data_IF_317183901107
#
_entry.id   IF_317183901107
#
_cell.length_a   1.000
_cell.length_b   1.000
_cell.length_c   1.000
_cell.angle_alpha   90.00
_cell.angle_beta   90.00
_cell.angle_gamma   90.00
#
_symmetry.space_group_name_H-M   'P 1'
#
loop_
_entity.id
_entity.type
_entity.pdbx_description
1 polymer ?
#
# COMPACT_ATOMS: atom_id res chain seq x y z
N UNK A 1 35.80 18.87 -2.77
CA UNK A 1 35.06 18.02 -1.69
C UNK A 1 34.59 18.86 -1.14
N UNK A 2 34.13 19.91 -0.39
CA UNK A 2 33.28 19.73 0.59
C UNK A 2 31.59 20.19 -0.27
N UNK A 3 31.75 20.52 -1.64
CA UNK A 3 30.85 20.62 -2.53
C UNK A 3 29.97 19.44 -3.19
N UNK A 4 31.07 18.59 -3.56
CA UNK A 4 30.34 17.29 -3.84
C UNK A 4 29.65 16.01 -3.09
N UNK A 5 30.54 16.35 -1.56
CA UNK A 5 29.57 15.88 -0.35
C UNK A 5 28.02 16.31 -0.36
N UNK A 6 28.52 18.05 -0.56
CA UNK A 6 26.57 18.87 -0.80
C UNK A 6 25.73 18.00 -2.08
N UNK A 7 26.41 17.67 -2.81
CA UNK A 7 25.68 17.20 -3.92
C UNK A 7 25.24 15.77 -4.23
N UNK A 8 26.42 15.04 -3.37
CA UNK A 8 26.17 13.63 -3.20
C UNK A 8 25.15 13.29 -2.20
N UNK A 9 24.83 14.09 -1.08
CA UNK A 9 23.65 14.38 -0.04
C UNK A 9 22.48 14.55 -0.17
N UNK A 10 22.24 15.72 -1.67
CA UNK A 10 21.23 15.83 -2.00
C UNK A 10 20.63 15.20 -3.23
N UNK A 11 21.34 13.87 -3.64
CA UNK A 11 20.77 13.21 -4.68
C UNK A 11 20.80 13.33 -6.06
N UNK A 12 21.53 15.02 -6.45
CA UNK A 12 22.04 15.65 -7.51
C UNK A 12 22.62 14.76 -8.26
N UNK A 13 22.80 14.15 -9.80
CA UNK A 13 23.82 13.58 -10.65
C UNK A 13 24.38 14.22 -10.47
N UNK A 14 25.54 13.63 -10.04
CA UNK A 14 27.12 13.84 -10.72
C UNK A 14 27.55 14.33 -12.41
N UNK A 15 27.02 14.98 -12.58
CA UNK A 15 27.30 14.81 -14.26
C UNK A 15 28.57 16.20 -14.15
N UNK A 16 29.12 15.74 -13.39
CA UNK A 16 30.67 17.02 -13.45
C UNK A 16 31.56 16.72 -14.28
N UNK A 17 31.53 16.51 -15.62
CA UNK A 17 32.50 16.50 -16.79
C UNK A 17 34.11 16.76 -16.44
N UNK A 18 33.90 17.55 -15.68
CA UNK A 18 35.28 18.29 -15.16
C UNK A 18 36.15 17.54 -14.07
N UNK A 19 35.28 16.87 -13.11
CA UNK A 19 35.71 16.17 -12.18
C UNK A 19 36.13 14.25 -12.53
N UNK A 20 35.45 13.88 -13.82
CA UNK A 20 35.52 12.83 -14.33
C UNK A 20 36.81 13.06 -15.54
N UNK A 21 37.17 14.27 -15.82
CA UNK A 21 38.04 14.52 -16.52
C UNK A 21 39.82 14.57 -16.03
N UNK A 22 40.13 14.42 -14.52
CA UNK A 22 41.13 14.96 -14.29
C UNK A 22 41.63 13.37 -14.21
N UNK A 23 43.25 13.59 -14.19
CA UNK A 23 44.12 12.23 -14.52
C UNK A 23 44.85 12.41 -12.57
N UNK A 24 44.03 12.27 -11.72
CA UNK A 24 44.55 12.17 -10.11
C UNK A 24 43.22 11.30 -9.82
N UNK A 25 44.17 10.81 -8.43
CA UNK A 25 43.05 9.98 -7.66
C UNK A 25 42.08 10.83 -7.18
N UNK A 26 41.69 11.93 -7.16
CA UNK A 26 40.16 12.49 -7.49
C UNK A 26 39.76 12.29 -8.28
N UNK A 27 40.35 12.43 -9.93
CA UNK A 27 39.64 11.56 -11.18
C UNK A 27 38.85 10.56 -11.33
N UNK A 28 40.01 9.34 -10.40
CA UNK A 28 40.02 8.01 -10.64
C UNK A 28 38.43 7.83 -9.44
N UNK A 29 38.57 8.53 -8.28
CA UNK A 29 37.15 8.67 -7.42
C UNK A 29 35.96 8.47 -7.85
N UNK A 30 35.76 10.39 -8.52
CA UNK A 30 35.00 10.64 -9.62
C UNK A 30 34.24 9.93 -10.39
N UNK A 31 34.90 8.99 -11.63
CA UNK A 31 34.69 8.04 -12.17
C UNK A 31 34.33 6.12 -11.28
N UNK A 32 34.86 6.33 -10.32
CA UNK A 32 34.32 5.17 -9.99
C UNK A 32 32.78 5.25 -9.45
N UNK A 33 32.71 6.47 -8.59
CA UNK A 33 31.59 7.02 -8.23
C UNK A 33 30.18 7.28 -9.18
N UNK A 34 30.52 7.41 -10.37
CA UNK A 34 29.43 7.77 -11.24
C UNK A 34 29.06 6.51 -12.15
N UNK A 35 30.32 5.72 -12.17
CA UNK A 35 30.09 4.29 -13.00
C UNK A 35 28.96 3.47 -11.38
N UNK A 36 29.12 3.76 -10.97
CA UNK A 36 28.25 3.20 -9.56
C UNK A 36 26.65 3.74 -9.52
N UNK A 37 26.75 4.91 -9.57
CA UNK A 37 25.29 5.60 -9.75
C UNK A 37 24.95 4.77 -11.10
N UNK A 38 25.51 5.03 -12.03
CA UNK A 38 24.94 4.30 -13.35
C UNK A 38 24.61 3.17 -13.41
N UNK A 39 25.32 1.98 -13.07
CA UNK A 39 24.61 0.64 -12.55
C UNK A 39 23.46 0.48 -11.93
N UNK A 40 23.40 1.11 -10.69
CA UNK A 40 22.70 1.51 -9.79
C UNK A 40 20.73 1.82 -10.31
N UNK A 41 21.43 2.98 -10.99
CA UNK A 41 19.86 3.19 -12.10
C UNK A 41 19.64 2.26 -12.85
N UNK A 42 20.64 1.62 -13.91
CA UNK A 42 20.55 0.85 -14.36
C UNK A 42 19.84 -0.41 -14.08
N UNK A 43 20.15 -0.78 -12.72
CA UNK A 43 19.72 -2.25 -11.96
C UNK A 43 18.32 -1.97 -11.77
N UNK A 44 17.68 -0.45 -11.40
CA UNK A 44 16.51 -0.07 -10.97
C UNK A 44 15.46 0.02 -12.37
N UNK A 45 16.52 0.45 -13.18
CA UNK A 45 15.40 0.73 -14.52
C UNK A 45 14.97 -0.88 -14.98
N UNK A 46 15.81 -1.72 -14.78
CA UNK A 46 15.96 -3.31 -15.34
C UNK A 46 14.91 -3.74 -14.15
N UNK A 47 14.49 -3.84 -13.17
CA UNK A 47 13.49 -4.04 -12.10
C UNK A 47 12.70 -3.54 -12.30
N UNK A 48 12.31 -2.21 -12.54
CA UNK A 48 11.23 -1.83 -12.80
C UNK A 48 10.38 -1.95 -14.01
N UNK A 49 11.42 -1.95 -14.78
CA UNK A 49 10.28 -2.91 -16.42
C UNK A 49 9.94 -4.17 -16.61
N UNK A 50 11.05 -5.24 -16.04
CA UNK A 50 10.46 -6.06 -15.27
C UNK A 50 8.70 -5.97 -14.67
N UNK A 51 9.01 -5.27 -13.71
CA UNK A 51 8.03 -5.32 -12.98
C UNK A 51 6.45 -4.84 -13.97
N UNK A 52 6.84 -3.77 -14.93
CA UNK A 52 5.92 -3.44 -15.77
C UNK A 52 5.45 -4.52 -16.25
N UNK A 53 5.69 -5.78 -16.93
CA UNK A 53 5.95 -6.30 -18.07
C UNK A 53 5.27 -7.65 -17.02
N UNK A 54 5.77 -8.10 -15.93
CA UNK A 54 5.17 -9.05 -15.25
C UNK A 54 3.68 -8.51 -14.63
N UNK A 55 3.48 -7.86 -14.91
CA UNK A 55 2.10 -6.74 -14.74
C UNK A 55 0.99 -7.18 -15.52
N UNK A 56 1.31 -6.28 -16.66
CA UNK A 56 0.69 -7.24 -17.76
C UNK A 56 0.19 -8.46 -17.88
N UNK A 57 1.17 -9.23 -17.83
CA UNK A 57 0.85 -10.80 -17.98
C UNK A 57 0.66 -11.65 -17.21
N UNK A 58 0.41 -11.08 -15.75
CA UNK A 58 0.07 -11.67 -14.40
C UNK A 58 -1.78 -10.85 -14.36
N UNK A 59 -2.08 -9.88 -15.27
CA UNK A 59 -3.84 -9.66 -15.35
C UNK A 59 -4.35 -10.16 -15.98
N UNK A 60 -3.99 -10.14 -17.17
CA UNK A 60 -4.33 -11.41 -18.25
C UNK A 60 -4.91 -12.36 -17.75
N UNK A 61 -4.08 -13.47 -17.08
CA UNK A 61 -4.89 -14.74 -16.46
C UNK A 61 -5.50 -14.56 -15.06
N UNK A 62 -5.29 -13.57 -14.60
CA UNK A 62 -6.33 -13.64 -13.39
C UNK A 62 -7.79 -12.47 -13.83
N UNK A 63 -7.70 -12.12 -14.46
CA UNK A 63 -9.21 -11.50 -15.74
C UNK A 63 -9.63 -12.88 -16.05
N UNK A 64 -8.97 -13.60 -16.78
CA UNK A 64 -9.18 -15.20 -16.90
C UNK A 64 -10.32 -15.52 -16.10
N UNK A 65 -9.61 -15.85 -15.29
CA UNK A 65 -9.69 -16.25 -13.79
C UNK A 65 -11.03 -15.97 -13.27
N UNK A 66 -11.44 -14.79 -12.99
CA UNK A 66 -12.44 -14.05 -12.62
C UNK A 66 -13.53 -14.03 -13.53
N UNK A 67 -13.32 -14.31 -15.14
CA UNK A 67 -14.75 -14.55 -15.52
C UNK A 67 -15.13 -15.74 -15.53
N UNK A 68 -13.96 -16.76 -15.39
CA UNK A 68 -14.92 -17.54 -14.96
C UNK A 68 -15.37 -18.21 -14.19
N UNK A 69 -14.86 -17.72 -12.74
CA UNK A 69 -15.87 -17.96 -11.61
C UNK A 69 -17.20 -17.24 -11.31
N UNK A 70 -17.01 -16.44 -12.33
CA UNK A 70 -18.44 -15.49 -12.69
C UNK A 70 -19.42 -16.16 -13.47
N UNK A 71 -19.22 -16.87 -14.22
CA UNK A 71 -19.74 -17.87 -15.16
C UNK A 71 -19.88 -19.16 -14.40
N UNK A 72 -19.47 -19.30 -13.42
CA UNK A 72 -19.62 -20.81 -12.53
C UNK A 72 -20.56 -19.85 -11.64
N UNK A 73 -20.71 -19.04 -10.79
CA UNK A 73 -21.60 -18.55 -9.97
C UNK A 73 -23.00 -18.43 -10.48
N UNK A 74 -22.95 -17.59 -11.83
CA UNK A 74 -24.06 -17.36 -12.71
C UNK A 74 -24.82 -19.12 -12.73
N UNK A 75 -23.71 -19.92 -12.79
CA UNK A 75 -24.56 -21.41 -13.49
C UNK A 75 -24.74 -22.41 -12.78
N UNK A 76 -23.81 -22.26 -11.05
CA UNK A 76 -24.50 -23.01 -9.79
C UNK A 76 -25.50 -22.21 -9.25
N UNK A 77 -26.21 -21.12 -9.24
CA UNK A 77 -26.95 -20.71 -8.69
C UNK A 77 -28.03 -21.55 -8.68
N UNK A 78 -28.37 -22.03 -7.21
CA UNK A 78 -29.92 -23.52 -6.96
C UNK A 78 -28.80 -24.22 -6.32
N UNK A 79 -26.93 -24.58 -6.11
CA UNK A 79 -26.41 -25.62 -5.40
C UNK A 79 -25.96 -25.09 -4.31
N UNK A 80 -26.63 -25.00 -3.44
CA UNK A 80 -26.29 -24.59 -1.54
C UNK A 80 -25.02 -25.65 -1.19
N UNK A 81 -24.17 -26.30 -2.11
CA UNK A 81 -22.86 -26.95 -1.35
C UNK A 81 -22.02 -26.20 -2.50
N UNK A 82 -21.74 -25.75 -3.66
CA UNK A 82 -20.96 -25.44 -4.31
C UNK A 82 -20.83 -23.77 -4.45
N UNK A 83 -22.09 -23.17 -4.05
CA UNK A 83 -22.13 -21.70 -3.83
C UNK A 83 -21.10 -21.10 -2.66
N UNK A 84 -20.63 -21.53 -1.67
CA UNK A 84 -19.88 -21.15 -0.81
C UNK A 84 -18.40 -21.46 -1.66
N UNK A 85 -18.01 -22.42 -2.30
CA UNK A 85 -17.10 -22.73 -2.90
C UNK A 85 -16.33 -21.97 -4.01
N UNK A 86 -17.60 -21.35 -4.99
CA UNK A 86 -17.51 -20.40 -5.62
C UNK A 86 -17.00 -19.09 -5.18
N UNK A 87 -18.05 -18.80 -4.14
CA UNK A 87 -17.87 -17.28 -3.53
C UNK A 87 -16.56 -17.20 -2.67
N UNK A 88 -16.13 -18.43 -2.56
CA UNK A 88 -14.66 -18.33 -2.07
C UNK A 88 -13.45 -18.42 -3.01
N UNK A 89 -13.67 -18.95 -4.24
CA UNK A 89 -12.77 -18.89 -5.30
C UNK A 89 -12.77 -17.15 -5.90
N UNK A 90 -13.97 -16.68 -6.11
CA UNK A 90 -14.19 -15.32 -6.78
C UNK A 90 -13.36 -14.27 -5.19
N UNK A 91 -13.51 -14.50 -4.35
CA UNK A 91 -12.73 -13.62 -2.96
C UNK A 91 -11.00 -13.80 -3.40
N UNK A 92 -10.89 -14.79 -3.69
CA UNK A 92 -9.23 -15.29 -3.62
C UNK A 92 -8.73 -14.21 -5.04
N UNK A 93 -9.54 -14.41 -6.30
CA UNK A 93 -9.01 -14.03 -7.30
C UNK A 93 -9.36 -12.59 -7.64
N UNK A 94 -9.91 -11.55 -6.71
CA UNK A 94 -10.45 -10.55 -6.73
C UNK A 94 -9.04 -10.19 -5.59
N UNK A 95 -8.85 -10.38 -4.44
CA UNK A 95 -7.75 -10.34 -3.72
C UNK A 95 -6.45 -10.36 -4.66
N UNK A 96 -6.17 -11.50 -5.22
CA UNK A 96 -4.71 -11.60 -6.28
C UNK A 96 -4.81 -10.39 -6.86
N UNK A 97 -5.68 -9.88 -7.66
CA UNK A 97 -6.16 -8.91 -8.50
C UNK A 97 -5.46 -7.50 -7.57
N UNK A 98 -6.27 -7.10 -6.80
CA UNK A 98 -6.27 -6.02 -6.36
C UNK A 98 -4.87 -6.32 -5.56
N UNK A 99 -3.62 -7.48 -5.15
CA UNK A 99 -2.73 -6.99 -5.08
C UNK A 99 -1.47 -7.28 -5.95
N UNK A 100 -1.74 -7.53 -7.17
CA UNK A 100 -0.59 -6.94 -8.18
C UNK A 100 -0.88 -5.72 -8.69
N UNK A 101 -1.94 -5.52 -9.02
CA UNK A 101 -2.62 -3.63 -9.02
C UNK A 101 -1.76 -3.09 -8.26
N UNK A 102 -1.80 -3.34 -6.79
CA UNK A 102 -0.90 -2.48 -5.64
C UNK A 102 0.72 -2.72 -5.76
N UNK A 103 1.07 -3.77 -6.39
CA UNK A 103 2.74 -4.04 -6.34
C UNK A 103 3.16 -3.04 -7.67
N UNK A 104 2.17 -3.04 -8.55
CA UNK A 104 2.28 -2.62 -9.87
C UNK A 104 2.59 -1.15 -9.80
N UNK A 105 1.38 -0.60 -8.78
CA UNK A 105 1.23 1.03 -8.52
C UNK A 105 2.32 1.30 -7.31
N UNK A 106 3.13 0.86 -7.04
CA UNK A 106 4.04 0.74 -6.30
C UNK A 106 5.46 0.79 -6.40
N UNK A 107 5.30 0.01 -7.74
CA UNK A 107 6.61 -0.53 -8.50
C UNK A 107 6.81 0.97 -9.80
N UNK A 108 5.70 1.81 -9.85
CA UNK A 108 5.85 2.96 -10.59
C UNK A 108 6.53 3.62 -10.37
N UNK A 109 7.83 4.92 -11.30
CA UNK A 109 8.35 5.94 -10.56
C UNK A 109 7.56 7.41 -9.84
N UNK A 110 7.84 8.04 -8.79
CA UNK A 110 7.49 9.01 -8.49
C UNK A 110 7.26 10.18 -9.96
N UNK A 111 7.48 10.08 -10.57
CA UNK A 111 7.02 11.09 -11.87
C UNK A 111 5.77 10.43 -12.76
N UNK A 112 5.86 9.07 -12.68
CA UNK A 112 5.11 8.11 -13.19
C UNK A 112 3.37 8.50 -12.50
N UNK A 113 3.06 9.19 -11.31
CA UNK A 113 1.96 9.20 -10.86
C UNK A 113 1.60 10.61 -10.67
N UNK A 114 0.35 10.74 -10.57
CA UNK A 114 -0.62 11.92 -10.55
C UNK A 114 -0.60 12.47 -9.40
N UNK A 115 0.66 13.41 -8.95
CA UNK A 115 0.27 14.16 -7.65
C UNK A 115 -0.43 15.10 -8.08
N UNK A 116 -1.56 15.34 -7.42
CA UNK A 116 -2.49 16.32 -7.43
C UNK A 116 -3.47 16.98 -6.12
N UNK A 117 -4.22 17.79 -5.67
CA UNK A 117 -4.43 18.22 -5.01
C UNK A 117 -6.06 17.63 -5.49
N UNK A 118 -6.55 16.23 -4.06
CA UNK A 118 -8.03 15.75 -3.91
C UNK A 118 -8.54 15.70 -3.12
N UNK A 119 -9.69 15.75 -2.86
CA UNK A 119 -10.26 15.25 -1.30
C UNK A 119 -10.79 14.15 -0.82
N UNK A 120 -9.75 13.74 0.13
CA UNK A 120 -9.77 12.00 0.72
C UNK A 120 -10.92 11.81 1.54
N UNK A 121 -12.02 12.65 1.57
CA UNK A 121 -13.38 12.20 1.89
C UNK A 121 -14.31 11.45 1.21
N UNK A 122 -13.87 11.29 -0.10
CA UNK A 122 -14.25 10.95 -1.22
C UNK A 122 -14.23 9.88 -1.56
N UNK A 123 -12.81 9.19 -1.41
CA UNK A 123 -11.99 8.06 -1.03
C UNK A 123 -12.75 7.07 -0.32
N UNK A 124 -12.93 7.99 1.04
CA UNK A 124 -13.27 7.23 2.53
C UNK A 124 -14.71 6.78 2.46
N UNK A 125 -15.82 7.65 2.24
CA UNK A 125 -16.61 7.49 1.91
C UNK A 125 -17.29 6.37 0.87
N UNK A 126 -16.58 6.16 -0.29
CA UNK A 126 -16.16 5.15 -1.19
C UNK A 126 -16.04 3.86 0.25
N UNK A 127 -15.24 3.70 0.17
CA UNK A 127 -14.45 2.24 1.13
C UNK A 127 -15.64 2.34 2.04
N UNK A 128 -16.09 3.25 2.86
CA UNK A 128 -17.66 2.96 4.00
C UNK A 128 -18.57 2.40 2.93
N UNK A 129 -18.71 2.43 2.31
CA UNK A 129 -19.97 1.73 1.37
C UNK A 129 -19.61 -0.13 1.51
N UNK A 130 -18.61 -0.14 0.98
CA UNK A 130 -18.00 -1.48 0.89
C UNK A 130 -17.67 -2.18 2.59
N UNK A 131 -17.36 -1.38 3.22
CA UNK A 131 -17.00 -2.06 4.41
C UNK A 131 -18.80 -2.32 4.96
N UNK A 132 -19.63 -1.69 5.54
CA UNK A 132 -20.45 -1.73 5.89
C UNK A 132 -21.21 -2.88 5.17
N UNK A 133 -20.93 -3.43 4.33
CA UNK A 133 -21.46 -4.65 3.29
C UNK A 133 -20.61 -5.98 4.09
N UNK A 134 -19.58 -5.78 3.74
CA UNK A 134 -18.90 -6.54 4.67
C UNK A 134 -18.99 -7.18 5.77
N UNK A 135 -19.81 -5.82 6.78
CA UNK A 135 -20.02 -6.20 7.58
C UNK A 135 -21.10 -6.95 8.47
N UNK A 136 -21.99 -6.80 7.08
CA UNK A 136 -23.12 -7.42 7.52
C UNK A 136 -24.12 -8.54 7.87
N UNK A 137 -24.12 -8.56 8.89
CA UNK A 137 -24.59 -9.69 10.37
C UNK A 137 -23.34 -10.43 10.87
N UNK A 138 -22.18 -9.24 11.09
CA UNK A 138 -21.32 -9.62 12.04
C UNK A 138 -21.61 -8.46 13.72
N UNK A 139 -21.16 -9.05 14.24
CA UNK A 139 -21.49 -8.16 15.89
C UNK A 139 -20.52 -7.25 15.96
N UNK A 140 -20.16 -6.58 14.55
CA UNK A 140 -19.13 -5.15 14.77
C UNK A 140 -19.33 -4.00 14.48
N UNK A 141 -19.31 -2.88 14.64
CA UNK A 141 -19.95 -1.76 14.30
C UNK A 141 -19.13 -0.76 13.52
N UNK A 142 -19.52 -0.51 12.62
CA UNK A 142 -18.42 0.45 11.61
C UNK A 142 -19.23 2.06 11.86
N UNK A 143 -18.29 2.63 12.22
CA UNK A 143 -18.62 4.22 12.41
C UNK A 143 -17.18 5.07 12.03
N UNK A 144 -17.91 6.43 11.25
CA UNK A 144 -16.61 7.42 10.68
C UNK A 144 -17.10 8.65 11.24
N UNK A 145 -15.83 9.49 11.35
CA UNK A 145 -15.94 11.05 12.04
C UNK A 145 -15.36 11.53 10.58
N UNK A 146 -15.74 12.31 9.13
CA UNK A 146 -15.29 13.08 8.64
C UNK A 146 -15.71 14.05 8.33
N UNK A 147 -14.63 15.19 7.93
CA UNK A 147 -15.33 16.55 8.18
C UNK A 147 -15.93 16.38 6.22
N UNK A 148 -16.67 17.62 6.25
CA UNK A 148 -17.02 18.25 5.01
C UNK A 148 -16.15 17.73 3.67
N UNK A 149 -14.83 18.40 4.23
CA UNK A 149 -13.60 17.60 2.72
C UNK A 149 -12.51 18.22 3.46
N UNK A 150 -12.10 17.06 3.03
CA UNK A 150 -9.98 16.81 3.28
C UNK A 150 -9.18 16.93 1.95
N UNK A 151 -8.35 18.15 1.91
CA UNK A 151 -8.12 18.22 0.95
C UNK A 151 -6.47 18.14 1.14
N UNK A 152 -5.97 16.87 0.45
CA UNK A 152 -4.50 16.61 0.50
C UNK A 152 -3.49 16.80 -0.66
N UNK A 153 -2.48 16.56 -0.85
CA UNK A 153 -1.85 16.89 -1.98
C UNK A 153 -1.55 15.01 -2.30
N UNK A 154 -1.60 14.29 -3.21
CA UNK A 154 -0.68 12.71 -3.75
C UNK A 154 -1.47 12.59 -4.55
N UNK A 155 -1.40 11.51 -4.81
CA UNK A 155 -1.62 10.01 -5.73
C UNK A 155 -3.08 9.50 -4.79
N UNK A 156 -4.08 9.89 -5.48
CA UNK A 156 -5.70 9.56 -5.10
C UNK A 156 -5.47 7.87 -5.24
N UNK A 157 -4.82 6.96 -6.17
CA UNK A 157 -4.78 5.71 -6.36
C UNK A 157 -3.93 5.33 -5.29
N UNK A 158 -2.79 5.38 -5.09
CA UNK A 158 -1.95 5.25 -3.40
C UNK A 158 -2.81 5.65 -2.16
N UNK A 159 -3.50 6.59 -2.09
CA UNK A 159 -4.19 6.97 -0.88
C UNK A 159 -5.74 6.46 -1.28
N UNK A 160 -6.19 6.06 -1.58
CA UNK A 160 -7.44 4.90 -2.02
C UNK A 160 -6.74 3.53 -1.59
N UNK A 161 -5.46 2.94 -2.22
CA UNK A 161 -4.50 1.67 -1.67
C UNK A 161 -4.25 1.34 -0.23
N UNK A 162 -4.09 3.06 0.51
CA UNK A 162 -3.48 2.46 1.95
C UNK A 162 -4.75 2.90 2.86
N UNK A 163 -5.92 3.23 2.90
CA UNK A 163 -6.53 3.53 2.66
C UNK A 163 -8.03 2.02 2.94
N UNK A 164 -7.31 1.45 2.14
CA UNK A 164 -8.56 -0.21 1.45
C UNK A 164 -7.83 -0.80 2.45
N UNK A 165 -6.67 -0.89 2.27
CA UNK A 165 -5.64 -2.32 3.28
C UNK A 165 -5.75 -1.46 4.84
N UNK A 166 -5.77 -0.38 4.90
CA UNK A 166 -5.75 -0.45 6.09
C UNK A 166 -7.51 -0.85 7.18
N UNK A 167 -8.07 -0.58 6.26
CA UNK A 167 -9.53 -0.95 6.69
C UNK A 167 -10.09 -1.99 6.49
N UNK A 168 -9.31 -3.12 5.44
CA UNK A 168 -9.48 -4.60 5.14
C UNK A 168 -8.99 -5.45 6.54
N UNK A 169 -7.75 -4.72 6.97
CA UNK A 169 -6.75 -5.45 8.02
C UNK A 169 -8.02 -5.27 9.68
N UNK A 170 -8.87 -3.85 9.95
CA UNK A 170 -9.47 -3.81 10.60
C UNK A 170 -11.16 -4.79 10.93
N UNK A 171 -11.15 -4.45 9.33
CA UNK A 171 -12.33 -5.59 9.45
C UNK A 171 -12.49 -7.32 9.16
N UNK A 172 -10.93 -7.36 9.14
CA UNK A 172 -10.45 -8.97 9.21
C UNK A 172 -10.39 -9.35 10.34
N UNK A 173 -9.64 -8.11 11.29
CA UNK A 173 -9.16 -8.82 12.79
C UNK A 173 -10.38 -8.63 13.66
N UNK A 174 -10.90 -7.62 13.79
CA UNK A 174 -11.99 -7.57 14.79
C UNK A 174 -13.44 -8.76 14.29
N UNK A 175 -13.29 -9.25 15.38
CA UNK A 175 -14.27 -10.17 15.52
C UNK A 175 -15.53 -9.63 15.86
N UNK A 176 -15.82 -8.75 16.88
CA UNK A 176 -16.82 -8.22 17.73
C UNK A 176 -16.21 -6.76 18.17
N UNK A 177 -16.90 -5.99 18.01
CA UNK A 177 -17.14 -4.73 19.20
C UNK A 177 -16.90 -3.48 17.75
N UNK A 178 -15.85 -2.27 17.50
CA UNK A 178 -16.29 -1.14 16.66
C UNK A 178 -14.81 -1.60 15.91
N UNK A 179 -15.23 -1.02 14.65
CA UNK A 179 -14.15 -0.11 14.28
C UNK A 179 -14.12 1.72 13.68
N UNK A 180 -13.61 2.60 14.02
CA UNK A 180 -13.75 3.73 14.08
C UNK A 180 -12.53 4.59 13.05
N UNK A 181 -13.35 5.21 11.57
CA UNK A 181 -12.56 5.73 11.20
C UNK A 181 -12.59 7.51 11.44
N UNK A 182 -11.54 8.23 11.73
CA UNK A 182 -11.76 9.68 11.52
C UNK A 182 -10.89 10.36 10.99
N UNK A 183 -11.09 11.45 10.39
CA UNK A 183 -10.03 12.14 9.90
C UNK A 183 -9.59 13.86 10.67
N UNK A 184 -8.70 14.23 10.51
CA UNK A 184 -8.34 15.50 11.30
C UNK A 184 -7.46 16.14 10.36
N UNK A 185 -7.44 17.47 10.35
CA UNK A 185 -6.94 18.36 9.60
C UNK A 185 -5.35 17.61 8.80
N UNK A 186 -4.42 17.09 9.50
CA UNK A 186 -3.39 16.87 9.47
C UNK A 186 -2.99 14.78 9.37
N UNK A 187 -4.16 14.52 10.15
CA UNK A 187 -4.01 12.62 10.08
C UNK A 187 -4.97 12.19 9.90
N UNK A 188 -5.44 10.62 9.47
CA UNK A 188 -6.20 9.73 9.57
C UNK A 188 -5.68 9.27 10.94
N UNK A 189 -7.15 8.32 11.63
CA UNK A 189 -6.56 7.50 12.81
C UNK A 189 -7.61 6.85 12.09
N UNK A 190 -7.33 5.61 12.49
CA UNK A 190 -8.09 4.08 12.58
C UNK A 190 -8.21 3.16 13.76
N UNK A 191 -9.17 2.84 14.01
CA UNK A 191 -9.04 2.72 15.43
C UNK A 191 -10.18 1.17 15.41
N UNK A 192 -10.04 0.19 15.94
CA UNK A 192 -10.49 -0.84 16.08
C UNK A 192 -10.29 -1.77 17.49
N UNK A 193 -10.99 -2.53 17.52
CA UNK A 193 -11.22 -3.27 18.83
C UNK A 193 -10.98 -4.63 18.24
N UNK A 194 -9.93 -5.25 17.23
CA UNK A 194 -9.58 -5.96 17.55
C UNK A 194 -8.37 -6.71 18.92
N UNK A 195 -8.20 -8.17 18.50
CA UNK A 195 -7.10 -8.13 19.96
C UNK A 195 -5.59 -7.63 19.85
N UNK A 196 -5.14 -7.27 20.92
CA UNK A 196 -3.76 -6.60 20.55
C UNK A 196 -2.67 -7.15 19.90
N UNK A 197 -2.29 -6.63 19.23
CA UNK A 197 -0.79 -7.16 18.64
C UNK A 197 0.54 -7.42 19.45
N UNK A 198 1.02 -8.98 19.02
CA UNK A 198 1.64 -9.34 20.03
C UNK A 198 2.97 -8.23 20.05
N UNK A 199 3.78 -7.96 20.95
CA UNK A 199 4.74 -6.93 21.10
C UNK A 199 5.74 -7.19 19.91
N UNK A 200 6.07 -8.47 19.50
CA UNK A 200 7.02 -8.90 18.45
C UNK A 200 6.86 -9.09 17.35
N UNK A 201 5.51 -9.13 17.32
CA UNK A 201 4.60 -9.03 15.65
C UNK A 201 4.64 -7.30 15.76
N UNK A 202 4.34 -6.37 15.98
CA UNK A 202 4.29 -5.08 16.06
C UNK A 202 5.48 -4.61 15.86
N UNK A 203 6.73 -4.66 16.56
CA UNK A 203 7.90 -4.27 15.58
C UNK A 203 8.11 -4.65 14.34
N UNK A 204 7.61 -5.46 13.86
CA UNK A 204 8.03 -6.01 12.13
C UNK A 204 6.31 -6.17 11.55
N UNK A 205 5.51 -5.46 12.17
CA UNK A 205 4.18 -5.56 11.40
C UNK A 205 4.31 -5.12 9.92
N UNK A 206 5.18 -3.95 9.94
CA UNK A 206 4.80 -3.39 8.36
C UNK A 206 6.13 -4.44 7.19
N UNK A 207 7.00 -5.44 7.91
CA UNK A 207 7.83 -6.35 7.40
C UNK A 207 6.89 -7.02 6.32
N UNK A 208 8.00 -7.34 5.28
CA UNK A 208 6.73 -8.22 4.23
C UNK A 208 6.25 -9.46 4.77
N UNK A 209 5.32 -10.44 4.67
CA UNK A 209 4.99 -11.88 5.21
C UNK A 209 4.55 -11.69 6.48
N UNK A 210 5.18 -10.85 7.42
CA UNK A 210 4.47 -10.67 9.06
C UNK A 210 3.07 -11.45 8.86
N UNK A 211 2.97 -11.75 9.77
CA UNK A 211 1.22 -12.40 10.32
C UNK A 211 1.73 -12.43 12.25
N UNK A 212 0.02 -11.86 11.88
CA UNK A 212 0.00 -11.79 14.01
C UNK A 212 -0.84 -13.22 14.55
N UNK A 213 -1.35 -14.12 13.71
CA UNK A 213 -1.10 -15.26 14.11
C UNK A 213 -1.40 -16.28 12.85
N UNK A 214 -0.63 -17.50 12.73
CA UNK A 214 -0.73 -18.41 11.96
C UNK A 214 -2.22 -19.19 11.17
N UNK A 215 -3.55 -18.56 11.95
CA UNK A 215 -4.85 -19.13 12.03
C UNK A 215 -5.55 -17.97 11.27
N UNK A 216 -4.85 -17.05 10.62
CA UNK A 216 -5.84 -15.38 9.91
C UNK A 216 -5.28 -16.18 8.50
N UNK A 217 -6.22 -15.75 7.95
CA UNK A 217 -6.23 -16.03 6.58
C UNK A 217 -5.85 -14.38 5.50
N UNK A 218 -4.50 -14.37 5.22
CA UNK A 218 -3.62 -13.35 4.36
C UNK A 218 -2.44 -13.31 4.06
N UNK A 219 -2.10 -12.73 3.24
CA UNK A 219 -0.79 -12.80 2.31
C UNK A 219 0.65 -11.89 3.61
N UNK A 220 0.04 -11.86 4.45
CA UNK A 220 1.05 -10.93 5.18
C UNK A 220 1.55 -9.88 4.43
N UNK A 221 0.67 -9.41 3.51
CA UNK A 221 1.72 -7.83 2.75
C UNK A 221 0.74 -6.39 2.94
N UNK A 222 -0.26 -6.95 3.50
CA UNK A 222 -1.41 -5.00 3.07
C UNK A 222 -0.62 -4.45 4.14
N UNK A 223 -0.14 -4.47 5.54
CA UNK A 223 0.66 -3.32 6.65
C UNK A 223 2.09 -2.79 5.64
N UNK A 224 2.76 -3.87 4.70
CA UNK A 224 3.78 -3.82 4.09
C UNK A 224 3.55 -2.65 2.60
N UNK A 225 2.87 -3.03 2.35
CA UNK A 225 2.21 -2.53 1.21
C UNK A 225 1.37 -0.65 2.08
N UNK A 226 1.08 -0.94 2.62
CA UNK A 226 0.23 0.69 3.76
C UNK A 226 1.85 1.44 3.44
N UNK A 227 2.95 0.54 4.19
CA UNK A 227 4.42 1.32 4.61
C UNK A 227 5.07 2.08 3.14
N UNK A 228 4.62 1.40 2.36
CA UNK A 228 5.01 2.03 1.39
C UNK A 228 4.62 2.66 0.26
N UNK A 229 3.32 2.55 0.42
CA UNK A 229 2.19 3.56 -0.15
C UNK A 229 2.62 4.91 0.46
N UNK A 230 2.55 5.34 2.31
CA UNK A 230 2.47 6.16 2.84
C UNK A 230 4.15 6.96 2.03
N UNK A 231 5.43 6.23 2.11
CA UNK A 231 6.65 6.51 1.55
C UNK A 231 6.49 7.09 0.44
N UNK A 232 5.89 6.41 -0.67
CA UNK A 232 5.36 7.26 -1.62
C UNK A 232 4.73 8.14 -2.25
N UNK A 233 3.70 8.71 -1.03
CA UNK A 233 3.06 9.60 -0.45
C UNK A 233 3.69 10.64 0.11
N UNK A 234 4.82 10.53 0.76
CA UNK A 234 5.40 11.25 1.52
C UNK A 234 5.23 11.51 3.22
N UNK A 235 3.63 10.80 3.74
CA UNK A 235 3.08 10.32 4.51
C UNK A 235 3.74 9.46 5.61
N UNK A 236 3.34 9.82 7.00
CA UNK A 236 3.93 8.62 8.15
C UNK A 236 3.10 7.80 8.44
N UNK A 237 2.93 6.02 8.73
CA UNK A 237 2.09 5.70 9.24
C UNK A 237 3.06 4.93 10.41
N UNK A 238 2.18 4.80 11.65
CA UNK A 238 2.43 4.43 12.97
C UNK A 238 1.31 3.88 13.23
N UNK A 239 1.74 2.81 14.45
CA UNK A 239 0.52 1.76 15.08
C UNK A 239 0.62 2.37 16.60
N UNK A 240 -0.37 2.52 17.17
CA UNK A 240 -0.47 2.62 18.47
C UNK A 240 -1.21 1.70 19.39
N UNK A 241 -0.86 0.76 20.69
CA UNK A 241 -1.83 0.53 21.49
C UNK A 241 -2.50 1.30 22.11
N UNK A 242 -3.98 1.09 22.11
CA UNK A 242 -5.22 2.16 22.64
C UNK A 242 -5.96 1.20 23.68
N UNK A 243 -6.57 2.02 24.47
CA UNK A 243 -7.75 1.14 25.17
C UNK A 243 -8.69 0.29 24.61
N UNK A 244 -8.65 -1.24 24.53
CA UNK A 244 -9.58 -1.82 24.11
C UNK A 244 -9.24 -2.29 22.66
N UNK A 245 -8.06 -1.75 21.87
CA UNK A 245 -7.22 -2.53 20.57
C UNK A 245 -6.77 -1.95 19.82
N UNK A 246 -6.37 -1.81 18.64
CA UNK A 246 -5.92 -0.90 18.08
C UNK A 246 -6.15 0.35 17.70
N UNK A 247 -4.87 1.20 17.34
CA UNK A 247 -4.81 2.29 16.49
C UNK A 247 -3.65 2.39 15.54
N UNK A 248 -4.33 2.22 14.43
CA UNK A 248 -3.42 2.97 13.23
C UNK A 248 -3.59 4.70 12.98
N UNK A 249 -2.22 5.49 12.90
CA UNK A 249 -2.20 6.74 12.64
C UNK A 249 -1.41 6.93 11.54
N UNK A 250 -1.92 7.40 10.57
CA UNK A 250 -1.16 7.99 9.20
C UNK A 250 -1.73 9.63 9.21
N UNK A 251 -0.32 10.27 9.06
CA UNK A 251 -0.07 11.86 9.07
C UNK A 251 0.31 11.89 7.97
N UNK A 252 -0.61 13.11 7.28
CA UNK A 252 -0.12 13.08 5.82
C UNK A 252 0.96 14.45 5.69
N UNK A 253 1.48 14.42 4.78
CA UNK A 253 2.20 15.61 4.85
C UNK A 253 1.99 17.55 4.44
N UNK A 254 2.24 17.85 5.38
CA UNK A 254 1.93 19.68 4.73
C UNK A 254 2.77 20.07 3.73
N UNK A 255 1.61 19.68 2.89
CA UNK A 255 2.62 21.09 1.39
C UNK A 255 3.48 22.19 1.81
#
# INVERSE_FOLDING_TARGET
>A
LVELTGKVNRGEALDDTLLCSRDDEVGDLARAFAGREQALREFLNREQLFTGDVSHELRTPLTVLQGGVEILESRLSGDDKLLPIVGRMQRTVASMTAMVGTMLLLARKPEQLEFRPFDLCVLARQEEVEIRERLRGRPVTFSSLLPDRLTVLGSPELAAMVLHNLLDNACRYTEQGRILLEFRADEMLLTDTAPVIDPDVRTRMFERGVRGTSKSPGSGLGLSLVLRGCEHLGWKVAHEHWEGGNRFRVRFSQG
#
